data_IF_940245906122
#
_entry.id   IF_940245906122
#
_cell.length_a   1.000
_cell.length_b   1.000
_cell.length_c   1.000
_cell.angle_alpha   90.00
_cell.angle_beta   90.00
_cell.angle_gamma   90.00
#
_symmetry.space_group_name_H-M   'P 1'
#
loop_
_entity.id
_entity.type
_entity.pdbx_description
1 polymer ?
#
# COMPACT_ATOMS: atom_id res chain seq x y z
N UNK A 1 -3.86 -0.30 -2.83
CA UNK A 1 -4.34 0.45 -2.03
C UNK A 1 -6.08 0.99 -3.45
N UNK A 2 -7.14 0.59 -3.30
CA UNK A 2 -8.22 0.55 -4.38
C UNK A 2 -8.56 2.10 -3.86
N UNK A 3 -9.24 2.61 -2.73
CA UNK A 3 -9.40 3.72 -2.42
C UNK A 3 -9.59 3.77 -0.90
N UNK A 4 -9.15 4.88 -0.65
CA UNK A 4 -8.78 5.19 1.13
C UNK A 4 -7.70 5.51 1.52
N UNK A 5 -6.81 7.06 0.61
CA UNK A 5 -5.67 7.18 0.54
C UNK A 5 -5.57 8.06 1.80
N UNK A 6 -4.30 8.05 2.70
CA UNK A 6 -4.38 9.13 3.69
C UNK A 6 -5.24 9.07 4.70
N UNK A 7 -6.03 8.23 5.38
CA UNK A 7 -7.49 8.33 6.14
C UNK A 7 -6.86 7.27 7.30
N UNK A 8 -5.63 6.86 7.51
CA UNK A 8 -5.74 5.82 8.22
C UNK A 8 -5.10 7.04 9.80
N UNK A 9 -4.09 8.17 9.72
CA UNK A 9 -3.94 9.00 10.51
C UNK A 9 -5.11 9.39 10.81
N UNK A 10 -6.43 9.08 10.39
CA UNK A 10 -7.87 10.05 11.28
C UNK A 10 -8.91 9.03 11.48
N UNK A 11 -8.30 8.00 11.60
CA UNK A 11 -9.25 6.74 12.00
C UNK A 11 -10.25 6.78 10.98
N UNK A 12 -10.05 6.68 9.34
CA UNK A 12 -11.41 6.53 8.82
C UNK A 12 -11.23 5.32 8.10
N UNK A 13 -11.66 4.98 6.80
CA UNK A 13 -11.84 3.65 6.11
C UNK A 13 -11.14 3.31 4.97
N UNK A 14 -10.28 2.47 4.70
CA UNK A 14 -9.31 2.07 3.19
C UNK A 14 -9.69 0.76 3.17
N UNK A 15 -9.84 0.43 1.61
CA UNK A 15 -10.42 -0.61 0.57
C UNK A 15 -8.76 -0.98 0.19
N UNK A 16 -8.50 -2.08 0.39
CA UNK A 16 -7.17 -2.44 -0.23
C UNK A 16 -6.94 -4.09 -0.42
N UNK A 17 -5.91 -4.65 -1.20
CA UNK A 17 -5.32 -5.63 -0.98
C UNK A 17 -3.74 -5.85 -1.77
N UNK A 18 -3.61 -6.96 -0.83
CA UNK A 18 -2.14 -7.52 -1.69
C UNK A 18 -1.88 -8.16 -3.02
N UNK A 19 -1.24 -7.78 -4.00
CA UNK A 19 -1.35 -8.07 -5.15
C UNK A 19 -0.30 -9.24 -5.38
N UNK A 20 -0.52 -10.08 -6.11
CA UNK A 20 0.49 -11.08 -7.32
C UNK A 20 2.04 -10.37 -6.96
N UNK A 21 2.33 -9.68 -6.58
CA UNK A 21 3.84 -9.11 -6.40
C UNK A 21 4.44 -9.20 -4.78
N UNK A 22 5.58 -10.52 -4.70
CA UNK A 22 5.58 -10.83 -3.49
C UNK A 22 7.16 -10.32 -3.45
N UNK A 23 7.43 -10.46 -1.62
CA UNK A 23 9.13 -10.72 -1.05
C UNK A 23 9.10 -12.08 -0.56
N UNK A 24 10.46 -12.15 -0.89
CA UNK A 24 10.61 -13.69 0.38
C UNK A 24 11.80 -12.65 0.82
N UNK A 25 11.82 -13.32 1.98
CA UNK A 25 12.86 -12.90 2.87
C UNK A 25 13.11 -14.15 3.38
N UNK A 26 14.14 -14.73 3.47
CA UNK A 26 14.82 -15.92 4.10
C UNK A 26 15.96 -15.44 4.85
N UNK A 27 15.80 -16.33 6.29
CA UNK A 27 16.69 -16.13 7.43
C UNK A 27 17.21 -17.60 7.81
N UNK A 28 18.43 -17.84 7.41
CA UNK A 28 19.06 -19.51 7.56
C UNK A 28 20.01 -18.84 9.50
N UNK A 29 19.89 -19.89 10.06
CA UNK A 29 20.54 -19.87 11.57
C UNK A 29 22.34 -19.84 11.49
N UNK A 30 23.33 -18.90 12.01
CA UNK A 30 24.38 -19.11 12.21
C UNK A 30 24.44 -19.06 14.01
N UNK A 31 26.06 -20.00 14.37
CA UNK A 31 26.30 -19.66 15.59
C UNK A 31 27.01 -18.51 15.81
N UNK A 32 26.89 -17.47 14.81
CA UNK A 32 27.44 -16.28 15.60
C UNK A 32 26.87 -15.37 14.37
N UNK A 33 26.39 -13.96 15.03
CA UNK A 33 26.37 -12.72 14.05
C UNK A 33 25.31 -12.63 13.09
N UNK A 34 25.09 -11.33 12.50
CA UNK A 34 23.67 -11.51 11.77
C UNK A 34 24.53 -11.15 10.31
N UNK A 35 24.25 -11.61 8.83
CA UNK A 35 24.82 -10.99 7.95
C UNK A 35 23.86 -11.08 7.04
N UNK A 36 23.70 -10.20 6.14
CA UNK A 36 22.67 -9.76 5.39
C UNK A 36 23.18 -8.11 4.55
N UNK A 37 22.16 -7.65 3.89
CA UNK A 37 22.40 -5.87 3.22
C UNK A 37 22.10 -5.35 4.06
N UNK A 38 22.81 -4.38 4.74
CA UNK A 38 22.62 -3.10 5.90
C UNK A 38 21.43 -3.09 6.13
N UNK A 39 20.49 -2.45 5.76
CA UNK A 39 19.04 -2.39 6.03
C UNK A 39 18.49 -3.23 6.31
N UNK A 40 18.76 -4.38 6.30
CA UNK A 40 17.86 -5.69 6.36
C UNK A 40 18.41 -5.95 7.51
N UNK A 41 19.88 -6.22 8.11
CA UNK A 41 20.65 -6.39 9.09
C UNK A 41 20.24 -5.62 10.44
N UNK A 42 19.76 -3.91 9.92
CA UNK A 42 19.15 -3.03 11.00
C UNK A 42 17.89 -3.23 11.62
N UNK A 43 16.96 -3.45 10.52
CA UNK A 43 15.36 -3.87 10.85
C UNK A 43 15.31 -5.01 11.28
N UNK A 44 16.27 -6.21 11.00
CA UNK A 44 16.24 -7.32 11.66
C UNK A 44 16.60 -7.22 13.28
N UNK A 45 17.61 -6.19 13.18
CA UNK A 45 18.61 -6.09 15.36
C UNK A 45 16.83 -5.42 15.64
N UNK A 46 16.38 -4.99 15.12
CA UNK A 46 15.39 -3.63 15.40
C UNK A 46 14.08 -4.44 16.01
N UNK A 47 13.57 -5.52 14.73
CA UNK A 47 12.72 -6.63 15.68
C UNK A 47 13.06 -7.65 16.61
N UNK A 48 14.30 -7.68 16.82
CA UNK A 48 15.23 -8.85 18.15
C UNK A 48 15.41 -10.18 17.29
N UNK A 49 15.85 -9.67 15.81
CA UNK A 49 16.22 -10.87 15.57
C UNK A 49 17.37 -11.78 15.80
N UNK A 50 17.60 -12.89 15.83
CA UNK A 50 18.53 -14.10 15.97
C UNK A 50 19.51 -13.99 15.22
N UNK A 51 21.04 -14.93 15.66
CA UNK A 51 21.92 -14.98 14.46
C UNK A 51 22.06 -15.30 13.54
N UNK A 52 21.48 -14.97 11.87
CA UNK A 52 21.22 -15.24 10.79
C UNK A 52 21.78 -14.83 9.55
N UNK A 53 21.87 -15.70 8.45
CA UNK A 53 22.35 -15.07 7.18
C UNK A 53 20.97 -14.85 6.50
N UNK A 54 20.59 -13.46 6.44
CA UNK A 54 19.81 -12.43 5.64
C UNK A 54 19.40 -12.85 3.80
N UNK A 55 19.06 -13.14 3.54
CA UNK A 55 18.28 -12.82 2.08
C UNK A 55 17.09 -12.18 1.58
N UNK A 56 16.57 -11.43 0.60
CA UNK A 56 15.70 -10.76 0.26
C UNK A 56 15.60 -10.86 -1.65
N UNK A 57 14.80 -11.53 -1.95
CA UNK A 57 14.19 -11.42 -3.42
C UNK A 57 13.09 -10.84 -3.13
N UNK A 58 12.65 -9.99 -4.11
CA UNK A 58 11.55 -9.60 -4.25
C UNK A 58 11.03 -8.85 -5.74
N UNK A 59 9.58 -9.34 -6.32
CA UNK A 59 9.17 -8.99 -7.13
C UNK A 59 8.57 -7.80 -7.24
N UNK A 60 8.47 -7.01 -6.16
CA UNK A 60 7.95 -5.90 -5.89
C UNK A 60 8.74 -4.85 -6.54
N UNK A 61 7.92 -3.62 -7.99
CA UNK A 61 8.90 -2.92 -8.19
C UNK A 61 9.47 -1.38 -6.78
N UNK A 62 10.98 -1.46 -6.99
CA UNK A 62 11.26 -0.19 -6.15
C UNK A 62 10.78 0.84 -6.36
N UNK A 63 10.42 1.80 -5.10
CA UNK A 63 10.32 3.02 -5.52
C UNK A 63 9.21 3.89 -6.56
N UNK A 64 7.86 2.36 -6.81
CA UNK A 64 7.16 2.86 -7.21
C UNK A 64 5.34 2.95 -6.63
N UNK A 65 5.83 3.24 -5.15
CA UNK A 65 4.80 3.16 -3.99
C UNK A 65 3.96 2.19 -3.58
N UNK A 66 4.34 0.74 -4.32
CA UNK A 66 4.12 -0.78 -3.43
C UNK A 66 4.22 -0.89 -2.35
N UNK A 67 4.52 -0.42 -1.79
CA UNK A 67 4.59 -0.81 -0.19
C UNK A 67 5.75 -1.76 0.12
N UNK A 68 7.17 -1.87 -0.65
CA UNK A 68 7.62 -2.70 -0.26
C UNK A 68 8.71 -2.90 0.89
N UNK A 69 8.89 -1.45 1.57
CA UNK A 69 9.59 -1.33 2.50
C UNK A 69 8.40 -1.80 3.99
N UNK A 70 7.16 -1.86 3.94
CA UNK A 70 6.01 -2.41 4.91
C UNK A 70 6.32 -4.17 4.21
N UNK A 71 6.51 -4.54 3.24
CA UNK A 71 6.10 -5.99 3.36
C UNK A 71 7.61 -6.65 3.65
N UNK A 72 8.61 -5.97 3.51
CA UNK A 72 10.61 -6.33 4.39
C UNK A 72 9.96 -6.59 5.77
N UNK A 73 9.57 -5.28 6.31
CA UNK A 73 9.04 -4.88 7.39
C UNK A 73 8.19 -6.34 8.32
N UNK A 74 7.25 -6.17 7.57
CA UNK A 74 6.20 -7.35 8.08
C UNK A 74 6.87 -8.93 8.09
N UNK A 75 7.60 -9.11 6.59
CA UNK A 75 8.41 -10.42 6.77
C UNK A 75 9.42 -10.63 7.37
N UNK A 76 10.13 -9.48 7.94
CA UNK A 76 11.25 -9.34 9.10
C UNK A 76 11.12 -9.46 10.60
N UNK A 77 9.77 -8.97 10.97
CA UNK A 77 8.51 -9.23 12.51
C UNK A 77 8.21 -10.63 12.18
N UNK A 78 7.64 -11.20 11.33
CA UNK A 78 7.24 -12.72 11.38
C UNK A 78 8.42 -13.22 11.17
N UNK A 79 9.54 -13.84 10.55
CA UNK A 79 10.34 -14.49 10.65
C UNK A 79 11.08 -14.26 11.51
N UNK A 80 11.29 -13.18 12.52
CA UNK A 80 12.37 -13.26 13.62
C UNK A 80 11.71 -13.46 14.61
N UNK A 81 10.55 -13.12 14.85
CA UNK A 81 9.41 -13.50 15.92
C UNK A 81 8.52 -14.80 15.88
N UNK A 82 8.12 -15.21 14.57
CA UNK A 82 7.28 -16.17 14.35
C UNK A 82 5.46 -15.72 14.42
N UNK A 83 4.98 -16.30 14.02
CA UNK A 83 3.43 -16.35 13.54
C UNK A 83 2.63 -15.59 14.95
N UNK A 84 1.94 -14.79 14.46
CA UNK A 84 1.25 -14.20 15.74
C UNK A 84 -0.25 -12.96 15.63
N UNK A 85 -0.43 -12.55 16.73
CA UNK A 85 -1.84 -11.52 15.60
C UNK A 85 -1.58 -10.71 15.36
N UNK A 86 -2.20 -11.05 14.00
CA UNK A 86 -1.47 -10.29 12.92
C UNK A 86 -1.67 -8.36 13.06
N UNK A 87 -2.61 -7.99 13.74
CA UNK A 87 -2.61 -6.52 13.80
C UNK A 87 -1.02 -6.19 14.52
N UNK A 88 -1.14 -7.16 15.86
CA UNK A 88 0.02 -6.67 16.19
C UNK A 88 1.56 -6.71 15.14
N UNK A 89 1.70 -7.84 14.59
CA UNK A 89 2.81 -8.14 13.22
C UNK A 89 2.65 -6.75 12.43
N UNK A 90 1.57 -6.39 12.40
CA UNK A 90 1.19 -5.01 11.84
C UNK A 90 1.92 -3.67 12.28
N UNK A 91 1.76 -3.63 13.89
CA UNK A 91 1.78 -2.87 14.39
C UNK A 91 3.79 -2.81 14.97
N UNK A 92 4.25 -3.69 15.01
CA UNK A 92 5.51 -3.54 14.92
C UNK A 92 6.28 -3.63 14.03
N UNK A 93 5.77 -3.90 12.80
CA UNK A 93 6.57 -3.57 11.42
C UNK A 93 6.52 -2.20 10.91
N UNK A 94 5.59 -1.04 11.47
CA UNK A 94 5.17 -0.10 11.13
C UNK A 94 6.77 0.75 12.17
N UNK A 95 6.68 -0.06 13.52
CA UNK A 95 7.18 0.95 14.37
C UNK A 95 8.72 0.96 13.92
N UNK A 96 9.26 -0.41 13.32
CA UNK A 96 10.52 -0.73 12.99
C UNK A 96 10.84 -0.39 11.35
N UNK A 97 9.93 -0.05 10.87
CA UNK A 97 10.01 1.18 9.96
C UNK A 97 10.09 2.12 10.02
N UNK A 98 9.14 3.23 10.96
CA UNK A 98 9.61 4.20 11.40
C UNK A 98 11.09 4.96 12.19
N UNK A 99 11.82 3.42 12.67
CA UNK A 99 12.28 3.90 13.56
C UNK A 99 13.90 3.92 12.81
N UNK A 100 13.92 2.81 11.55
CA UNK A 100 14.88 2.35 11.14
C UNK A 100 14.68 2.71 9.60
N UNK A 101 14.04 3.31 8.99
CA UNK A 101 13.48 3.59 7.35
C UNK A 101 13.51 5.18 7.97
N UNK A 102 12.96 5.68 8.96
CA UNK A 102 12.76 7.45 8.92
C UNK A 102 11.37 7.44 8.37
N UNK A 103 10.35 6.20 7.99
CA UNK A 103 8.98 6.77 7.52
C UNK A 103 8.19 7.28 7.98
N UNK A 104 7.36 8.14 7.65
CA UNK A 104 6.69 8.19 8.28
C UNK A 104 5.22 7.78 7.85
N UNK A 105 4.88 6.69 7.78
CA UNK A 105 3.47 6.28 7.07
C UNK A 105 2.61 5.42 8.07
N UNK A 106 1.31 5.57 7.55
CA UNK A 106 0.03 5.07 8.44
C UNK A 106 0.19 3.62 8.64
N UNK A 107 -0.88 3.20 9.29
CA UNK A 107 -0.69 1.48 9.41
C UNK A 107 -1.05 0.68 8.38
N UNK A 108 -1.80 1.12 7.27
CA UNK A 108 -2.57 0.76 5.62
C UNK A 108 -1.83 -0.26 5.23
N UNK A 109 -0.68 -0.17 4.75
CA UNK A 109 0.21 -1.15 4.18
C UNK A 109 0.25 -2.27 5.24
N UNK A 110 0.68 -2.32 6.37
CA UNK A 110 1.15 -3.75 6.95
C UNK A 110 -0.25 -4.63 7.24
N UNK A 111 -1.02 -3.84 7.50
CA UNK A 111 -2.73 -4.14 7.70
C UNK A 111 -3.08 -4.79 6.29
N UNK A 112 -2.76 -4.43 5.45
CA UNK A 112 -3.36 -5.02 4.02
C UNK A 112 -2.55 -6.14 4.08
N UNK A 113 -0.82 -6.26 3.93
CA UNK A 113 0.12 -7.41 3.51
C UNK A 113 -0.02 -8.31 5.09
N UNK A 114 -1.09 -8.10 6.04
CA UNK A 114 -0.96 -9.32 6.96
C UNK A 114 -2.62 -9.48 7.21
N UNK A 115 -3.51 -9.03 6.83
CA UNK A 115 -4.49 -9.51 6.01
C UNK A 115 -5.24 -9.98 5.41
N UNK A 116 -4.65 -9.38 3.91
CA UNK A 116 -5.31 -9.65 2.80
C UNK A 116 -5.60 -11.28 2.55
N UNK A 117 -6.57 -11.62 1.64
CA UNK A 117 -7.29 -13.01 1.58
C UNK A 117 -7.44 -12.89 -0.17
N UNK A 118 -6.78 -13.67 -1.12
CA UNK A 118 -6.99 -14.40 -2.13
C UNK A 118 -8.54 -13.92 -2.89
N UNK A 119 -9.23 -13.47 -3.86
CA UNK A 119 -9.88 -12.91 -4.41
C UNK A 119 -11.11 -11.87 -3.11
N UNK A 120 -10.56 -11.15 -2.38
CA UNK A 120 -10.73 -10.33 -1.65
C UNK A 120 -10.33 -8.85 -1.62
N UNK A 121 -10.16 -8.04 -1.20
CA UNK A 121 -10.38 -6.45 -1.11
C UNK A 121 -10.52 -6.47 1.00
N UNK A 122 -9.10 -6.42 1.59
CA UNK A 122 -9.75 -5.80 2.87
C UNK A 122 -10.01 -4.68 3.30
N UNK A 123 -11.52 -4.11 3.47
CA UNK A 123 -12.12 -3.39 4.38
C UNK A 123 -11.39 -3.07 5.65
N UNK A 124 -10.72 -1.95 5.55
CA UNK A 124 -9.58 -1.32 7.11
C UNK A 124 -10.60 -0.42 7.34
N UNK A 125 -10.95 -0.46 9.16
CA UNK A 125 -11.90 0.55 10.15
C UNK A 125 -10.86 0.73 10.54
N UNK A 126 -9.86 2.11 10.66
CA UNK A 126 -8.76 2.76 11.74
C UNK A 126 -8.88 2.93 12.50
N UNK A 127 -10.33 3.35 13.29
CA UNK A 127 -10.58 3.86 14.21
C UNK A 127 -11.10 2.74 15.22
N UNK A 128 -11.92 1.70 14.75
CA UNK A 128 -11.93 0.51 15.13
C UNK A 128 -10.94 -0.51 15.30
N UNK A 129 -9.87 -0.16 14.54
CA UNK A 129 -8.71 -1.71 13.98
C UNK A 129 -9.55 -2.92 13.88
N UNK A 130 -10.12 -2.92 12.87
CA UNK A 130 -11.14 -3.91 12.70
C UNK A 130 -10.99 -4.14 11.15
N UNK A 131 -10.95 -5.35 10.42
CA UNK A 131 -10.24 -5.66 8.82
C UNK A 131 -11.75 -6.94 8.57
N UNK A 132 -12.31 -6.30 7.46
CA UNK A 132 -13.07 -7.38 7.08
C UNK A 132 -12.93 -7.24 5.47
N UNK A 133 -12.86 -9.23 5.08
CA UNK A 133 -12.87 -9.03 3.95
C UNK A 133 -13.68 -8.68 2.77
N UNK A 134 -13.71 -7.93 1.91
CA UNK A 134 -14.73 -7.67 0.97
C UNK A 134 -14.63 -8.70 -0.50
N UNK A 135 -15.44 -9.55 -1.19
CA UNK A 135 -15.19 -10.24 -2.58
C UNK A 135 -15.15 -9.15 -3.56
N UNK A 136 -13.58 -8.97 -4.43
CA UNK A 136 -13.53 -8.29 -5.61
C UNK A 136 -14.67 -8.68 -6.51
N UNK A 137 -15.63 -7.71 -7.53
CA UNK A 137 -16.12 -8.55 -8.01
C UNK A 137 -15.60 -8.63 -9.38
N UNK A 138 -15.75 -9.04 -10.37
CA UNK A 138 -14.92 -10.12 -11.43
C UNK A 138 -14.72 -9.00 -12.34
N UNK A 139 -15.38 -7.37 -12.54
CA UNK A 139 -15.40 -6.97 -13.28
C UNK A 139 -14.83 -5.62 -13.16
N UNK A 140 -14.08 -5.22 -11.67
CA UNK A 140 -13.20 -5.02 -10.92
C UNK A 140 -11.57 -5.16 -11.97
N UNK A 141 -11.41 -4.82 -12.72
CA UNK A 141 -10.13 -5.02 -13.41
C UNK A 141 -9.07 -3.97 -13.36
N UNK A 142 -8.13 -4.15 -12.35
CA UNK A 142 -7.23 -3.11 -12.04
C UNK A 142 -5.89 -3.34 -13.06
N UNK A 143 -5.46 -2.14 -13.24
CA UNK A 143 -3.68 -2.01 -13.40
C UNK A 143 -2.86 -0.75 -13.31
N UNK A 144 -1.38 -0.88 -13.02
CA UNK A 144 -1.06 -0.17 -12.86
C UNK A 144 -0.04 0.87 -13.74
N UNK A 145 0.30 1.80 -13.96
CA UNK A 145 0.44 2.88 -14.60
C UNK A 145 1.61 3.53 -14.23
N UNK A 146 3.10 3.22 -14.49
CA UNK A 146 3.99 4.35 -13.74
C UNK A 146 4.06 5.58 -14.26
N UNK A 147 3.98 6.86 -13.19
CA UNK A 147 4.36 8.15 -13.70
C UNK A 147 5.73 8.12 -13.82
N UNK A 148 6.57 7.44 -14.50
CA UNK A 148 7.88 7.54 -13.92
C UNK A 148 8.95 8.95 -13.88
N UNK A 149 7.65 9.58 -12.63
CA UNK A 149 8.40 10.19 -11.15
C UNK A 149 8.66 9.72 -10.14
N UNK A 150 9.73 9.44 -9.47
CA UNK A 150 10.84 8.84 -8.35
C UNK A 150 10.71 9.74 -7.43
N UNK A 151 10.41 9.70 -6.27
CA UNK A 151 10.55 10.40 -4.79
C UNK A 151 10.95 9.82 -3.97
N UNK A 152 12.10 10.16 -3.32
CA UNK A 152 12.80 10.26 -2.08
C UNK A 152 11.71 9.86 -1.03
N UNK A 153 11.49 9.08 -0.35
CA UNK A 153 10.11 9.17 0.82
C UNK A 153 11.45 9.64 2.13
N UNK A 154 12.34 9.74 2.34
CA UNK A 154 13.43 10.32 3.25
C UNK A 154 13.38 11.90 2.91
N UNK A 155 13.37 12.18 2.00
CA UNK A 155 13.59 14.00 1.69
C UNK A 155 11.99 14.87 1.65
N UNK A 156 11.02 13.70 0.86
CA UNK A 156 9.57 14.01 0.91
C UNK A 156 9.20 13.93 2.42
N UNK A 157 9.04 15.59 2.42
CA UNK A 157 8.22 15.86 3.78
C UNK A 157 6.89 15.26 3.72
N UNK A 158 6.21 14.09 4.22
CA UNK A 158 5.02 13.85 4.35
C UNK A 158 4.17 15.02 5.74
N UNK A 159 4.86 15.52 5.72
CA UNK A 159 4.25 17.20 6.50
C UNK A 159 4.35 17.87 5.28
N UNK A 160 3.51 17.75 4.23
CA UNK A 160 3.36 18.94 3.23
C UNK A 160 2.67 19.82 3.82
N UNK A 161 3.22 21.35 3.72
CA UNK A 161 3.30 22.01 4.45
C UNK A 161 1.87 23.03 3.64
N UNK A 162 1.51 22.50 3.51
CA UNK A 162 -0.24 22.74 2.87
C UNK A 162 -1.28 22.51 3.33
N UNK A 163 -1.69 21.61 3.51
CA UNK A 163 -3.22 20.76 4.08
C UNK A 163 -2.74 21.22 5.75
N UNK A 164 -4.02 21.57 6.42
CA UNK A 164 -4.21 22.12 7.39
C UNK A 164 -4.63 20.45 8.08
N UNK A 165 -4.76 20.40 9.26
CA UNK A 165 -5.16 19.40 9.92
C UNK A 165 -6.70 18.91 9.72
N UNK A 166 -7.86 20.07 9.74
CA UNK A 166 -8.99 20.22 9.24
C UNK A 166 -9.03 19.90 8.00
N UNK A 167 -8.28 20.36 7.04
CA UNK A 167 -8.38 19.92 5.80
C UNK A 167 -7.91 18.23 5.53
N UNK A 168 -7.50 17.72 6.28
CA UNK A 168 -6.84 16.18 6.44
C UNK A 168 -7.70 15.84 7.15
N UNK A 169 -8.43 16.26 8.18
CA UNK A 169 -10.04 15.71 8.40
C UNK A 169 -11.17 15.50 7.57
N UNK A 170 -11.30 16.60 6.81
CA UNK A 170 -12.47 16.62 5.94
C UNK A 170 -12.10 15.49 4.81
N UNK A 171 -11.14 15.88 4.33
CA UNK A 171 -10.44 14.52 3.16
C UNK A 171 -10.68 13.40 3.47
N UNK A 172 -10.28 12.93 4.97
CA UNK A 172 -10.59 11.21 5.79
C UNK A 172 -12.00 11.29 5.70
N UNK A 173 -13.10 12.15 6.14
CA UNK A 173 -14.37 12.02 6.37
C UNK A 173 -15.21 11.75 4.97
N UNK A 174 -14.57 12.49 3.67
CA UNK A 174 -14.93 12.58 2.52
C UNK A 174 -14.61 11.22 1.69
N UNK A 175 -13.29 10.44 2.01
CA UNK A 175 -12.74 9.70 1.56
C UNK A 175 -13.62 8.29 1.98
N UNK A 176 -13.57 8.34 3.61
CA UNK A 176 -14.36 7.12 4.22
C UNK A 176 -15.54 6.83 3.66
N UNK A 177 -16.60 7.65 3.15
CA UNK A 177 -18.14 7.78 2.19
C UNK A 177 -17.76 7.39 0.82
N UNK A 178 -16.58 7.39 0.24
CA UNK A 178 -16.21 7.18 -0.79
C UNK A 178 -15.64 5.62 -0.68
N UNK A 179 -15.34 5.57 0.05
CA UNK A 179 -15.03 3.76 0.87
C UNK A 179 -15.97 3.28 0.55
N UNK A 180 -17.03 3.77 1.83
CA UNK A 180 -18.19 3.08 1.87
C UNK A 180 -19.09 2.91 0.78
N UNK A 181 -18.99 3.75 -0.16
CA UNK A 181 -20.08 3.62 -1.57
C UNK A 181 -19.24 2.35 -2.39
N UNK A 182 -18.03 2.37 -2.26
CA UNK A 182 -17.25 1.33 -3.51
C UNK A 182 -17.95 0.20 -3.02
N UNK A 183 -18.08 -0.48 -1.77
CA UNK A 183 -18.50 -1.46 -1.54
C UNK A 183 -20.15 -1.86 -1.78
N UNK A 184 -20.93 -1.33 -2.60
CA UNK A 184 -21.89 -1.65 -3.16
C UNK A 184 -22.03 -1.01 -4.81
N UNK A 185 -21.05 -0.34 -5.29
CA UNK A 185 -21.04 -0.09 -6.57
C UNK A 185 -20.83 -0.80 -8.05
N UNK A 186 -21.51 -0.63 -9.04
CA UNK A 186 -20.74 -1.19 -10.17
C UNK A 186 -19.22 -0.92 -10.59
N UNK A 187 -18.40 -1.30 -11.56
CA UNK A 187 -16.90 -0.82 -11.68
C UNK A 187 -17.19 0.73 -12.59
N UNK A 188 -18.36 0.71 -13.17
CA UNK A 188 -18.55 2.23 -13.59
C UNK A 188 -18.66 3.17 -12.61
N UNK A 189 -19.43 3.09 -11.57
CA UNK A 189 -19.24 3.82 -10.46
C UNK A 189 -17.88 3.98 -9.74
N UNK A 190 -17.41 2.49 -8.97
CA UNK A 190 -16.17 2.40 -8.91
C UNK A 190 -15.14 4.06 -9.72
N UNK A 191 -15.18 3.81 -10.46
CA UNK A 191 -14.48 4.76 -11.56
C UNK A 191 -14.30 5.91 -11.55
N UNK A 192 -15.71 6.73 -10.71
CA UNK A 192 -15.80 8.12 -10.44
C UNK A 192 -15.51 8.41 -9.46
N UNK A 193 -15.74 7.05 -8.40
CA UNK A 193 -15.26 7.76 -7.07
C UNK A 193 -13.50 7.30 -7.08
N UNK A 194 -12.74 6.30 -7.78
CA UNK A 194 -11.68 6.89 -7.81
C UNK A 194 -10.92 8.23 -8.62
N UNK A 195 -11.36 8.51 -9.75
CA UNK A 195 -11.65 10.38 -10.18
C UNK A 195 -11.15 11.32 -9.02
N UNK A 196 -12.77 11.25 -8.21
CA UNK A 196 -13.13 11.68 -7.57
C UNK A 196 -12.36 11.82 -6.10
N UNK A 197 -11.46 10.88 -5.89
CA UNK A 197 -10.22 10.43 -4.82
C UNK A 197 -9.04 11.04 -5.28
N UNK A 198 -8.46 11.29 -6.62
CA UNK A 198 -7.73 11.67 -7.42
C UNK A 198 -7.62 13.31 -7.10
N UNK A 199 -8.68 13.52 -7.35
CA UNK A 199 -9.24 15.64 -7.19
C UNK A 199 -9.31 15.66 -5.86
N UNK A 200 -9.25 15.14 -4.61
CA UNK A 200 -9.28 15.56 -3.38
C UNK A 200 -7.90 15.39 -2.93
N UNK A 201 -6.78 14.28 -3.38
CA UNK A 201 -5.19 14.10 -3.26
C UNK A 201 -4.44 15.50 -4.01
N UNK A 202 -5.17 15.90 -5.16
CA UNK A 202 -4.27 16.52 -6.04
C UNK A 202 -4.91 18.33 -5.07
N UNK A 203 -6.12 18.62 -4.74
CA UNK A 203 -6.33 19.34 -4.72
C UNK A 203 -6.61 19.98 -3.20
N UNK A 204 -6.98 19.35 -2.48
CA UNK A 204 -7.24 19.53 -0.88
C UNK A 204 -5.67 18.91 -0.22
N UNK A 205 -5.41 17.71 -0.63
CA UNK A 205 -4.25 17.04 0.19
C UNK A 205 -2.85 17.66 -0.52
N UNK A 206 -3.06 18.02 -1.05
CA UNK A 206 -1.90 18.50 -2.29
C UNK A 206 -0.93 17.43 -2.14
N UNK A 207 -1.13 16.26 -2.25
CA UNK A 207 0.23 15.30 -2.73
C UNK A 207 0.65 14.70 -3.81
N UNK A 208 -0.34 15.93 -4.79
CA UNK A 208 0.12 15.19 -6.10
C UNK A 208 0.79 16.55 -6.76
N UNK A 209 1.71 16.32 -7.76
CA UNK A 209 2.35 17.23 -8.67
C UNK A 209 1.57 17.67 -10.05
N UNK A 210 1.88 18.84 -10.80
CA UNK A 210 1.27 19.18 -11.77
C UNK A 210 1.69 18.25 -13.14
N UNK A 211 2.48 18.10 -13.01
CA UNK A 211 3.10 16.85 -13.86
C UNK A 211 2.25 15.24 -13.14
N UNK A 212 2.33 15.13 -12.48
CA UNK A 212 1.84 14.01 -11.99
C UNK A 212 0.01 13.60 -12.61
N UNK A 213 -0.48 15.00 -12.35
CA UNK A 213 -1.89 15.51 -12.69
C UNK A 213 -1.64 15.33 -14.14
N UNK A 214 -1.65 15.47 -15.05
CA UNK A 214 -1.25 15.64 -16.28
C UNK A 214 -1.60 14.41 -16.95
N UNK A 215 -0.69 13.15 -15.83
CA UNK A 215 -0.38 11.31 -16.46
C UNK A 215 -1.89 11.02 -16.31
N UNK A 216 -2.14 11.98 -14.89
CA UNK A 216 -3.82 11.01 -14.15
C UNK A 216 -4.53 11.18 -15.44
N UNK A 217 -4.38 12.33 -15.36
CA UNK A 217 -5.65 12.89 -16.43
C UNK A 217 -5.84 12.21 -18.50
N UNK A 218 -4.46 12.24 -18.22
CA UNK A 218 -4.05 10.98 -19.91
C UNK A 218 -4.59 9.71 -19.58
N UNK A 219 -4.46 9.27 -18.58
CA UNK A 219 -4.84 7.92 -17.84
C UNK A 219 -6.71 7.58 -17.74
N UNK A 220 -7.03 8.68 -17.06
CA UNK A 220 -8.60 8.83 -17.27
C UNK A 220 -9.56 9.14 -18.20
N UNK A 221 -8.47 9.65 -19.70
CA UNK A 221 -9.11 10.32 -20.59
C UNK A 221 -8.93 8.68 -22.07
N UNK A 222 -8.33 8.02 -21.30
CA UNK A 222 -7.90 7.06 -22.25
C UNK A 222 -8.95 5.46 -22.47
N UNK A 223 -9.89 5.67 -24.02
CA UNK A 223 -10.85 4.51 -24.04
C UNK A 223 -10.87 3.58 -22.97
N UNK A 224 -11.90 2.78 -22.38
CA UNK A 224 -11.83 1.69 -21.91
C UNK A 224 -11.00 1.90 -19.73
N UNK A 225 -11.01 3.09 -20.10
CA UNK A 225 -10.52 3.49 -18.67
C UNK A 225 -12.04 3.77 -17.81
N UNK A 226 -12.60 3.32 -16.80
CA UNK A 226 -13.25 3.88 -16.04
C UNK A 226 -13.08 4.79 -14.92
N UNK A 227 -11.95 4.63 -14.39
CA UNK A 227 -11.54 5.96 -13.74
C UNK A 227 -9.84 5.46 -13.43
N UNK A 228 -9.26 6.60 -12.78
CA UNK A 228 -7.96 6.44 -12.50
C UNK A 228 -7.49 7.11 -11.12
N UNK A 229 -6.54 7.23 -10.25
CA UNK A 229 -6.04 7.98 -8.71
C UNK A 229 -4.54 7.46 -8.71
N UNK A 230 -3.91 8.33 -8.46
CA UNK A 230 -2.29 8.59 -8.13
C UNK A 230 -2.70 7.70 -6.49
N UNK A 231 -1.66 6.58 -6.46
CA UNK A 231 -1.70 5.73 -5.15
C UNK A 231 -0.33 5.96 -4.39
N UNK A 232 -0.77 5.74 -2.85
CA UNK A 232 0.34 5.95 -1.92
C UNK A 232 0.46 7.64 -1.12
N UNK A 233 1.43 7.82 -0.98
CA UNK A 233 1.85 8.93 -0.41
C UNK A 233 1.91 10.07 -1.31
N UNK A 234 1.67 10.21 -2.89
CA UNK A 234 1.86 11.08 -3.34
C UNK A 234 2.95 11.60 -4.30
N UNK A 235 3.01 12.32 -5.07
CA UNK A 235 4.15 13.23 -5.38
C UNK A 235 4.97 12.08 -6.52
N UNK A 236 4.33 11.21 -6.98
CA UNK A 236 4.71 10.07 -8.18
C UNK A 236 4.27 8.83 -7.79
N UNK A 237 5.62 7.95 -8.47
CA UNK A 237 4.90 6.15 -8.18
C UNK A 237 3.73 5.97 -9.47
N UNK A 238 2.83 5.42 -8.79
CA UNK A 238 1.98 4.20 -9.55
C UNK A 238 0.22 5.27 -9.91
N UNK A 239 0.00 4.85 -10.71
CA UNK A 239 -1.78 4.80 -11.18
C UNK A 239 -2.07 4.06 -11.02
N UNK A 240 -3.39 3.47 -9.88
CA UNK A 240 -4.32 3.08 -10.12
C UNK A 240 -5.07 2.82 -10.61
N UNK A 241 -5.14 1.87 -12.27
CA UNK A 241 -6.43 2.63 -13.21
C UNK A 241 -7.82 1.12 -13.00
N UNK A 242 -8.60 1.25 -13.56
CA UNK A 242 -9.78 0.87 -13.29
C UNK A 242 -10.08 1.23 -14.41
N UNK A 243 -10.39 -1.00 -14.98
CA UNK A 243 -10.51 -0.49 -16.87
C UNK A 243 -12.04 -1.64 -16.95
N UNK A 244 -12.84 -0.81 -18.37
CA UNK A 244 -13.83 -1.86 -18.71
C UNK A 244 -13.02 -3.41 -19.24
N UNK A 245 -12.13 -3.01 -19.78
CA UNK A 245 -11.58 -4.11 -20.56
C UNK A 245 -10.15 -4.54 -20.33
N UNK A 246 -9.23 -5.49 -20.24
CA UNK A 246 -7.39 -5.53 -19.94
C UNK A 246 -6.60 -4.95 -21.17
N UNK A 247 -7.59 -4.95 -22.54
CA UNK A 247 -6.87 -3.92 -23.72
C UNK A 247 -6.61 -2.83 -23.65
N UNK A 248 -7.64 -1.93 -22.37
CA UNK A 248 -7.46 -0.80 -22.43
C UNK A 248 -6.36 0.20 -22.03
N UNK A 249 -5.42 -0.62 -21.24
CA UNK A 249 -3.91 -0.43 -21.00
C UNK A 249 -2.73 -1.52 -21.31
N UNK A 250 -1.45 -0.86 -21.70
CA UNK A 250 -0.35 -2.22 -21.69
C UNK A 250 -0.24 -2.49 -19.82
N UNK A 251 0.63 -3.69 -19.98
CA UNK A 251 0.78 -4.01 -18.88
C UNK A 251 -0.02 -5.34 -18.06
N UNK A 252 0.17 -6.00 -17.21
CA UNK A 252 -0.52 -6.54 -16.34
C UNK A 252 -1.08 -6.48 -15.28
N UNK A 253 -2.65 -7.37 -15.33
CA UNK A 253 -3.30 -7.20 -14.05
C UNK A 253 -3.09 -7.45 -12.97
N UNK A 254 -3.46 -6.75 -12.23
CA UNK A 254 -3.44 -6.75 -10.83
C UNK A 254 -4.27 -7.40 -10.33
N UNK A 255 -3.57 -9.25 -9.78
CA UNK A 255 -4.82 -9.80 -9.10
C UNK A 255 -4.13 -9.77 -7.26
N UNK A 256 -5.37 -10.27 -6.49
CA UNK A 256 -5.59 -10.44 -5.32
C UNK A 256 -4.63 -11.43 -4.70
N UNK A 257 -3.94 -11.55 -3.77
CA UNK A 257 -3.30 -12.43 -3.22
C UNK A 257 -3.48 -12.69 -1.63
N UNK A 258 -3.07 -14.07 -1.26
CA UNK A 258 -3.12 -14.14 0.21
C UNK A 258 -2.16 -13.44 1.24
N UNK A 259 -2.48 -12.98 2.25
CA UNK A 259 -1.81 -12.53 3.18
C UNK A 259 -0.33 -12.60 3.07
N UNK A 260 0.59 -12.09 4.29
CA UNK A 260 1.98 -13.14 4.52
C UNK A 260 2.01 -13.99 5.09
N UNK A 261 2.81 -14.86 4.82
CA UNK A 261 2.82 -16.08 5.68
C UNK A 261 4.26 -16.52 6.11
N UNK A 262 4.51 -17.36 6.86
CA UNK A 262 6.08 -17.78 7.51
C UNK A 262 5.78 -19.21 6.78
N UNK A 263 7.05 -19.58 6.46
CA UNK A 263 7.09 -21.22 6.87
C UNK A 263 8.63 -21.17 7.01
N UNK A 264 8.79 -22.34 7.72
CA UNK A 264 10.14 -23.15 7.85
C UNK A 264 10.47 -24.04 7.48
N UNK A 265 11.48 -24.20 6.91
CA UNK A 265 12.29 -25.31 6.56
C UNK A 265 12.90 -26.44 7.66
N UNK A 266 12.39 -27.45 7.66
CA UNK A 266 13.11 -28.18 8.52
C UNK A 266 14.50 -29.10 7.97
#
# INVERSE_FOLDING_TARGET
NIIGEHTDHFGGLSLAFSSQHRLLLTATSRDEGIRGEETVVRLWKAAGGWNANLSVESSIPIGAGLSSSAALCVSIVMCSQGIRNKMEIAAQAQSIEHEILGSSCGLLDQIAITHSQSGSASLIDFKKMDVKNFPIPDDWIFKLVDTGIRRSLSKTEYNVPNATEETRKKHCQNESLRVSEALSCNATQLGNLLNLSHASISEQIRTSTPEVDLIVKKVQHTPGVLGARLMGGGFGGMILALLKDERALPGETLASSDSAFLQESL
#
